data_IF_160967985797
#
_entry.id   IF_160967985797
#
_cell.length_a   1.000
_cell.length_b   1.000
_cell.length_c   1.000
_cell.angle_alpha   90.00
_cell.angle_beta   90.00
_cell.angle_gamma   90.00
#
_symmetry.space_group_name_H-M   'P 1'
#
loop_
_entity.id
_entity.type
_entity.pdbx_description
1 polymer ?
#
# COMPACT_ATOMS: atom_id res chain seq x y z
N UNK A 1 -14.73 -12.75 -12.62
CA UNK A 1 -16.35 -12.73 -13.43
C UNK A 1 -17.09 -12.09 -12.20
N UNK A 2 -16.33 -11.15 -11.71
CA UNK A 2 -17.09 -10.13 -10.56
C UNK A 2 -17.16 -8.51 -11.29
N UNK A 3 -16.88 -8.44 -12.33
CA UNK A 3 -17.05 -7.27 -12.49
C UNK A 3 -18.51 -6.72 -13.00
N UNK A 4 -18.87 -5.87 -13.11
CA UNK A 4 -20.18 -4.90 -13.74
C UNK A 4 -19.80 -4.86 -15.38
N UNK A 5 -18.66 -4.08 -15.29
CA UNK A 5 -18.21 -3.54 -16.64
C UNK A 5 -17.15 -4.10 -17.01
N UNK A 6 -16.64 -4.67 -18.34
CA UNK A 6 -14.89 -4.87 -18.19
C UNK A 6 -14.30 -4.06 -17.80
N UNK A 7 -12.85 -4.80 -17.00
CA UNK A 7 -11.79 -4.19 -16.25
C UNK A 7 -11.55 -3.06 -16.60
N UNK A 8 -11.36 -3.08 -18.12
CA UNK A 8 -10.30 -2.41 -18.94
C UNK A 8 -11.03 -1.84 -19.87
N UNK A 9 -12.38 -1.83 -20.08
CA UNK A 9 -12.71 -0.72 -20.85
C UNK A 9 -13.10 0.68 -20.97
N UNK A 10 -12.74 1.20 -19.69
CA UNK A 10 -12.76 2.64 -19.14
C UNK A 10 -14.12 3.24 -19.32
N UNK A 11 -15.16 2.24 -19.24
CA UNK A 11 -16.72 2.57 -18.84
C UNK A 11 -17.00 3.57 -18.33
N UNK A 12 -17.74 4.61 -19.42
CA UNK A 12 -18.48 5.57 -17.90
C UNK A 12 -19.89 5.42 -17.98
N UNK A 13 -20.43 5.50 -17.27
CA UNK A 13 -21.54 5.10 -16.82
C UNK A 13 -22.60 6.86 -17.17
N UNK A 14 -24.08 6.64 -16.98
CA UNK A 14 -24.63 8.01 -17.64
C UNK A 14 -24.76 8.85 -16.00
N UNK A 15 -23.83 8.84 -15.34
CA UNK A 15 -23.27 9.58 -13.93
C UNK A 15 -22.01 9.86 -14.38
N UNK A 16 -21.37 9.96 -15.26
CA UNK A 16 -20.24 10.06 -15.64
C UNK A 16 -19.03 9.70 -14.35
N UNK A 17 -19.32 8.40 -14.09
CA UNK A 17 -18.61 7.62 -13.64
C UNK A 17 -17.62 6.63 -13.93
N UNK A 18 -16.60 6.87 -13.73
CA UNK A 18 -15.59 6.11 -14.68
C UNK A 18 -15.15 4.65 -14.69
N UNK A 19 -15.62 3.52 -14.95
CA UNK A 19 -15.60 2.00 -13.96
C UNK A 19 -13.93 1.14 -15.00
N UNK A 20 -12.83 1.19 -14.22
CA UNK A 20 -11.72 0.63 -14.58
C UNK A 20 -10.92 -0.08 -13.70
N UNK A 21 -10.06 -1.27 -14.00
CA UNK A 21 -8.67 -1.50 -12.71
C UNK A 21 -7.81 -0.55 -13.05
N UNK A 22 -7.70 0.20 -12.06
CA UNK A 22 -7.10 1.59 -11.81
C UNK A 22 -7.60 3.01 -12.30
N UNK A 23 -8.48 3.20 -12.23
CA UNK A 23 -9.47 4.74 -12.30
C UNK A 23 -9.16 5.16 -11.67
N UNK A 24 -8.97 4.90 -10.17
CA UNK A 24 -8.88 5.28 -8.61
C UNK A 24 -7.25 5.08 -8.19
N UNK A 25 -6.59 4.12 -8.19
CA UNK A 25 -5.18 3.71 -8.07
C UNK A 25 -4.41 3.35 -9.28
N UNK A 26 -3.72 4.12 -9.97
CA UNK A 26 -3.73 5.56 -9.38
C UNK A 26 -3.44 6.67 -10.78
N UNK A 27 -4.54 5.65 -12.09
CA UNK A 27 -3.75 6.37 -13.32
C UNK A 27 -4.91 7.65 -13.31
N UNK A 28 -6.08 8.09 -12.67
CA UNK A 28 -6.78 9.31 -12.16
C UNK A 28 -5.29 10.44 -11.80
N UNK A 29 -4.65 10.16 -10.67
CA UNK A 29 -3.89 11.35 -10.17
C UNK A 29 -2.43 11.22 -11.22
N UNK A 30 -2.61 10.31 -11.61
CA UNK A 30 -1.50 10.33 -13.20
C UNK A 30 -1.59 11.26 -14.26
N UNK A 31 -3.35 11.32 -14.53
CA UNK A 31 -3.63 12.09 -15.43
C UNK A 31 -3.43 13.72 -14.93
N UNK A 32 -4.39 13.33 -14.17
CA UNK A 32 -4.40 14.97 -13.14
C UNK A 32 -2.89 15.70 -13.46
N UNK A 33 -1.60 15.07 -12.88
CA UNK A 33 -0.10 15.73 -12.59
C UNK A 33 0.09 16.19 -14.46
N UNK A 34 -0.56 15.64 -15.28
CA UNK A 34 0.06 15.67 -16.50
C UNK A 34 -0.87 16.92 -17.01
N UNK A 35 -2.21 16.71 -17.04
CA UNK A 35 -3.32 18.11 -17.53
C UNK A 35 -2.17 19.16 -16.54
N UNK A 36 -2.91 19.20 -15.15
CA UNK A 36 -1.81 20.36 -14.21
C UNK A 36 -0.71 21.23 -14.85
N UNK A 37 0.12 20.03 -15.46
CA UNK A 37 1.72 20.50 -15.82
C UNK A 37 1.52 21.32 -17.32
N UNK A 38 0.36 20.60 -18.04
CA UNK A 38 0.30 20.95 -19.43
C UNK A 38 -0.68 22.58 -19.13
N UNK A 39 -1.48 22.66 -18.63
CA UNK A 39 -2.05 24.20 -17.79
C UNK A 39 -1.11 25.08 -17.69
N UNK A 40 0.00 24.74 -17.26
CA UNK A 40 0.68 25.58 -16.36
C UNK A 40 1.78 25.91 -17.29
N UNK A 41 2.02 24.94 -18.18
CA UNK A 41 2.78 25.17 -19.67
C UNK A 41 2.23 25.86 -20.34
N UNK A 42 0.82 25.86 -20.36
CA UNK A 42 0.40 26.71 -21.86
C UNK A 42 -0.08 28.03 -21.55
N UNK A 43 -0.25 28.86 -19.99
CA UNK A 43 0.24 29.26 -19.37
C UNK A 43 1.35 30.84 -18.99
N UNK A 44 2.36 29.79 -19.55
CA UNK A 44 3.47 30.86 -19.76
C UNK A 44 4.24 30.59 -18.11
N UNK A 45 3.79 29.54 -17.47
CA UNK A 45 4.15 29.42 -15.87
C UNK A 45 5.44 29.06 -15.96
N UNK A 46 6.39 29.53 -15.02
CA UNK A 46 8.02 28.96 -14.69
C UNK A 46 8.40 29.26 -13.28
N UNK A 47 9.17 28.29 -13.19
CA UNK A 47 9.18 27.69 -11.54
C UNK A 47 10.47 27.97 -11.48
N UNK A 48 10.71 28.45 -9.97
CA UNK A 48 12.16 28.41 -9.60
C UNK A 48 13.58 27.04 -9.11
N UNK A 49 12.28 25.74 -9.20
CA UNK A 49 12.87 24.13 -9.21
C UNK A 49 12.34 23.48 -10.49
N UNK A 50 12.78 22.66 -11.08
CA UNK A 50 12.08 21.69 -12.08
C UNK A 50 11.20 21.08 -11.28
N UNK A 51 9.83 20.30 -11.81
CA UNK A 51 9.02 19.71 -11.76
C UNK A 51 9.29 18.59 -12.60
N UNK A 52 9.77 17.58 -11.55
CA UNK A 52 9.80 15.99 -12.51
C UNK A 52 8.53 15.23 -12.30
N UNK A 53 8.20 14.21 -13.43
CA UNK A 53 6.68 13.57 -12.92
C UNK A 53 7.45 11.98 -13.76
N UNK A 54 7.31 11.12 -12.32
CA UNK A 54 7.93 9.78 -12.53
C UNK A 54 6.95 8.62 -12.46
N UNK A 55 6.82 7.88 -13.30
CA UNK A 55 5.75 7.23 -13.48
C UNK A 55 6.65 5.51 -13.49
N UNK A 56 6.72 4.88 -12.19
CA UNK A 56 7.43 3.34 -11.91
C UNK A 56 6.61 2.48 -11.99
N UNK A 57 7.03 1.11 -12.37
CA UNK A 57 5.99 -0.14 -11.97
C UNK A 57 6.44 -0.48 -10.93
N UNK A 58 5.73 -1.47 -10.78
CA UNK A 58 5.41 -2.54 -9.31
C UNK A 58 5.11 -1.88 -8.01
N UNK A 59 4.57 -0.71 -8.23
CA UNK A 59 4.34 -0.28 -6.62
C UNK A 59 3.45 -1.14 -5.38
N UNK A 60 2.16 -1.43 -6.66
CA UNK A 60 1.40 -2.70 -5.85
C UNK A 60 1.60 -4.03 -5.77
N UNK A 61 2.97 -4.22 -5.38
CA UNK A 61 3.84 -5.44 -5.67
C UNK A 61 5.00 -5.49 -5.03
N UNK A 62 5.72 -3.58 -4.25
CA UNK A 62 6.14 -3.70 -2.94
C UNK A 62 7.30 -2.66 -3.75
N UNK A 63 7.48 -2.47 -5.13
CA UNK A 63 7.88 -1.53 -5.71
C UNK A 63 9.81 -2.58 -5.73
N UNK A 64 9.83 -3.31 -5.44
CA UNK A 64 11.24 -4.29 -5.45
C UNK A 64 11.79 -3.75 -6.76
N UNK A 65 11.69 -4.04 -7.69
CA UNK A 65 12.06 -3.80 -9.61
C UNK A 65 11.77 -2.70 -9.93
N UNK A 66 11.03 -1.79 -9.21
CA UNK A 66 10.61 -0.42 -9.77
C UNK A 66 11.78 0.82 -8.92
N UNK A 67 10.87 1.00 -7.92
CA UNK A 67 11.32 2.48 -7.52
C UNK A 67 12.76 2.34 -6.18
N UNK A 68 12.65 1.03 -6.07
CA UNK A 68 14.01 0.65 -5.06
C UNK A 68 15.18 0.70 -5.85
N UNK A 69 15.10 0.31 -7.28
CA UNK A 69 16.01 -0.05 -8.07
C UNK A 69 16.52 1.42 -8.40
N UNK A 70 15.39 1.82 -8.73
CA UNK A 70 15.73 3.49 -9.82
C UNK A 70 16.33 4.34 -8.46
N UNK A 71 15.92 4.58 -6.96
CA UNK A 71 16.64 5.45 -6.32
C UNK A 71 18.42 5.17 -5.92
N UNK A 72 18.80 4.34 -6.84
CA UNK A 72 20.14 4.08 -6.54
C UNK A 72 21.03 4.19 -7.45
N UNK A 73 20.45 4.54 -8.97
CA UNK A 73 21.01 4.84 -10.09
C UNK A 73 21.94 6.45 -10.08
N UNK A 74 22.57 6.40 -10.84
CA UNK A 74 23.14 8.36 -10.98
C UNK A 74 21.60 8.96 -11.59
N UNK A 75 20.90 8.57 -12.42
CA UNK A 75 19.65 9.28 -13.34
C UNK A 75 18.59 9.59 -12.03
N UNK A 76 18.53 8.90 -10.94
CA UNK A 76 17.62 9.18 -10.14
C UNK A 76 18.71 10.42 -9.54
N UNK A 77 19.53 10.23 -8.89
CA UNK A 77 21.03 11.28 -8.04
C UNK A 77 20.81 12.36 -8.92
N UNK A 78 20.35 12.70 -10.50
CA UNK A 78 20.63 14.00 -11.00
C UNK A 78 18.79 14.47 -11.55
N UNK A 79 17.90 13.89 -10.78
CA UNK A 79 17.10 14.56 -10.66
C UNK A 79 17.22 15.57 -9.24
N UNK A 80 18.13 15.50 -8.03
CA UNK A 80 18.13 16.85 -7.40
C UNK A 80 16.70 16.99 -6.45
N UNK A 81 16.10 15.77 -6.20
CA UNK A 81 14.92 15.84 -5.57
C UNK A 81 14.97 16.59 -4.08
N UNK A 82 14.10 17.95 -4.08
CA UNK A 82 13.83 18.32 -2.55
C UNK A 82 12.45 17.88 -1.78
N UNK A 83 11.87 17.64 -2.26
CA UNK A 83 10.57 16.97 -2.31
C UNK A 83 9.76 15.87 -3.25
N UNK A 84 8.56 15.07 -2.81
CA UNK A 84 8.03 14.53 -3.55
C UNK A 84 6.37 14.54 -3.03
N UNK A 85 5.50 13.95 -4.47
CA UNK A 85 4.12 14.10 -3.91
C UNK A 85 4.27 12.65 -4.16
N UNK A 86 3.10 11.74 -3.49
CA UNK A 86 3.22 10.49 -3.74
C UNK A 86 1.66 10.24 -3.71
N UNK A 87 1.27 9.12 -4.38
CA UNK A 87 -0.41 8.50 -4.59
C UNK A 87 -1.18 9.66 -3.79
N UNK A 88 -0.79 9.64 -2.67
CA UNK A 88 -1.83 10.45 -1.78
C UNK A 88 -3.11 8.93 -1.07
N UNK A 89 -4.52 9.94 -1.24
CA UNK A 89 -5.52 9.02 -0.58
C UNK A 89 -6.60 9.92 -1.42
N UNK A 90 -7.67 8.86 -1.76
CA UNK A 90 -8.60 9.08 -2.72
C UNK A 90 -9.53 10.15 -1.73
N UNK A 91 -10.04 11.08 -2.01
CA UNK A 91 -11.04 11.87 -1.07
C UNK A 91 -12.74 11.64 -2.06
N UNK A 92 -13.79 11.29 -1.07
CA UNK A 92 -15.00 11.78 -1.86
C UNK A 92 -15.67 12.90 -1.27
N UNK A 93 -14.58 13.99 -1.23
CA UNK A 93 -15.38 15.11 -0.91
C UNK A 93 -13.94 15.78 -1.82
N UNK A 94 -13.91 17.34 -2.19
CA UNK A 94 -13.69 18.73 -2.81
C UNK A 94 -12.05 18.53 -1.88
N UNK A 95 -11.60 18.25 -1.54
CA UNK A 95 -10.16 18.28 -0.10
C UNK A 95 -9.49 17.07 -0.78
N UNK A 96 -7.81 17.31 -0.76
CA UNK A 96 -6.54 16.87 -0.49
C UNK A 96 -6.91 15.93 1.09
N UNK A 97 -6.48 15.13 1.08
CA UNK A 97 -5.55 15.01 2.32
C UNK A 97 -4.17 14.81 2.23
N UNK A 98 -3.28 15.44 3.19
CA UNK A 98 -1.89 15.76 3.03
C UNK A 98 -1.52 14.95 4.32
N UNK A 99 -0.87 13.95 3.84
CA UNK A 99 0.32 12.75 4.32
C UNK A 99 1.68 13.29 4.82
N UNK A 100 2.50 13.17 5.79
CA UNK A 100 3.38 13.32 6.13
C UNK A 100 4.14 12.22 6.71
N UNK A 101 3.69 11.16 6.38
CA UNK A 101 4.75 9.79 6.33
C UNK A 101 3.39 8.68 6.51
N UNK A 102 4.20 7.26 5.95
CA UNK A 102 3.62 6.14 6.07
C UNK A 102 4.46 5.19 7.46
N UNK A 103 3.27 4.18 7.33
CA UNK A 103 3.53 2.96 8.04
C UNK A 103 5.00 1.86 7.71
N UNK A 104 5.86 1.62 8.43
CA UNK A 104 6.31 0.14 7.36
C UNK A 104 5.76 -0.54 7.33
N UNK A 105 5.68 -1.28 6.14
CA UNK A 105 5.41 -2.69 6.12
C UNK A 105 6.35 -4.10 5.79
N UNK A 106 5.84 -4.41 6.96
CA UNK A 106 6.91 -5.72 6.97
C UNK A 106 5.75 -7.49 7.04
N UNK A 107 6.51 -8.09 6.15
CA UNK A 107 6.00 -9.64 6.01
C UNK A 107 7.24 -10.58 6.21
N UNK A 108 6.76 -11.26 7.16
CA UNK A 108 7.55 -12.55 7.42
C UNK A 108 6.26 -13.63 7.59
N UNK A 109 7.28 -15.02 7.42
CA UNK A 109 7.01 -16.20 7.43
C UNK A 109 7.81 -16.86 8.61
N UNK A 110 6.31 -18.05 9.31
CA UNK A 110 7.11 -18.52 10.42
C UNK A 110 6.63 -19.79 9.99
N UNK A 111 7.51 -20.86 10.28
CA UNK A 111 7.83 -21.98 10.02
C UNK A 111 7.91 -22.79 11.48
N UNK A 112 6.65 -23.69 11.46
CA UNK A 112 7.26 -24.31 13.22
C UNK A 112 7.14 -25.61 12.54
N UNK A 113 7.91 -26.17 12.71
CA UNK A 113 8.73 -27.94 12.23
C UNK A 113 8.06 -28.53 13.34
N UNK A 114 7.64 -29.88 13.65
CA UNK A 114 7.32 -30.71 13.85
C UNK A 114 7.64 -32.14 14.07
N UNK A 115 7.80 -33.03 14.96
CA UNK A 115 7.74 -34.36 14.56
C UNK A 115 6.98 -35.12 13.93
N UNK A 116 6.48 -35.99 13.17
CA UNK A 116 5.39 -36.82 12.86
C UNK A 116 5.20 -37.88 13.10
N UNK A 117 3.93 -38.21 13.54
CA UNK A 117 3.28 -39.63 13.90
C UNK A 117 2.24 -39.96 13.57
N UNK A 118 2.15 -41.23 14.06
CA UNK A 118 0.55 -41.49 13.82
C UNK A 118 -0.41 -40.96 14.77
N UNK A 119 -1.46 -40.56 13.96
CA UNK A 119 -2.55 -39.44 14.84
C UNK A 119 -3.26 -39.84 16.07
N UNK A 120 -2.81 -41.62 16.18
CA UNK A 120 -3.31 -41.83 17.59
C UNK A 120 -2.56 -41.00 18.53
N UNK A 121 -1.40 -41.15 18.36
CA UNK A 121 -0.20 -40.80 18.84
C UNK A 121 0.14 -39.57 19.58
N UNK A 122 -0.19 -39.56 21.38
CA UNK A 122 0.52 -38.14 21.70
C UNK A 122 2.16 -37.58 21.46
N UNK A 123 2.31 -37.64 20.42
CA UNK A 123 3.87 -37.03 20.84
C UNK A 123 4.13 -35.71 20.78
N UNK A 124 5.55 -35.65 21.15
CA UNK A 124 5.69 -34.62 21.78
C UNK A 124 6.00 -33.61 20.71
N UNK A 125 6.28 -32.25 20.49
CA UNK A 125 7.16 -31.34 19.64
C UNK A 125 6.75 -31.66 18.12
N UNK A 126 5.00 -31.08 18.56
CA UNK A 126 3.70 -31.08 17.66
C UNK A 126 3.88 -29.55 16.68
N UNK A 127 3.85 -30.06 15.32
CA UNK A 127 3.91 -28.34 14.87
C UNK A 127 2.29 -27.64 15.10
N UNK A 128 1.35 -28.27 15.65
CA UNK A 128 0.20 -27.86 16.20
C UNK A 128 0.34 -26.78 17.22
N UNK A 129 0.68 -27.54 18.16
CA UNK A 129 1.08 -26.87 19.42
C UNK A 129 1.66 -25.45 19.40
N UNK A 130 2.91 -25.06 18.44
CA UNK A 130 3.72 -24.15 18.37
C UNK A 130 3.70 -23.49 17.67
N UNK A 131 2.12 -23.42 16.06
CA UNK A 131 1.49 -22.69 15.56
C UNK A 131 0.35 -22.07 16.14
N UNK A 132 0.03 -22.44 17.28
CA UNK A 132 -1.50 -22.30 17.72
C UNK A 132 -0.27 -21.10 19.44
N UNK A 133 0.77 -21.38 19.62
CA UNK A 133 1.54 -20.46 20.46
C UNK A 133 1.61 -19.50 19.61
N UNK A 134 2.53 -19.27 18.10
CA UNK A 134 2.35 -18.24 17.25
C UNK A 134 1.44 -17.46 17.18
N UNK A 135 0.30 -18.16 16.84
CA UNK A 135 -1.06 -17.20 16.64
C UNK A 135 -1.69 -16.53 17.79
N UNK A 136 -2.19 -17.22 18.99
CA UNK A 136 -1.84 -16.62 19.81
C UNK A 136 -1.30 -15.23 20.13
N UNK A 137 0.22 -15.42 20.32
CA UNK A 137 1.08 -14.11 20.95
C UNK A 137 0.64 -13.05 19.44
N UNK A 138 0.50 -13.41 18.38
CA UNK A 138 0.06 -12.40 17.47
C UNK A 138 -1.45 -11.84 17.97
N UNK A 139 -2.01 -12.57 17.84
CA UNK A 139 -3.27 -12.12 18.21
C UNK A 139 -3.69 -11.45 20.17
N UNK A 140 -2.80 -11.43 20.24
CA UNK A 140 -2.86 -10.91 21.44
C UNK A 140 -2.31 -9.39 21.59
N UNK A 141 -1.25 -9.30 20.63
CA UNK A 141 -0.88 -8.15 20.03
C UNK A 141 -2.21 -7.12 19.39
N UNK A 142 -2.56 -8.08 18.76
CA UNK A 142 -3.58 -7.35 17.80
C UNK A 142 -4.44 -6.68 18.93
N UNK A 143 -5.39 -7.33 19.73
CA UNK A 143 -5.99 -6.79 21.02
C UNK A 143 -5.55 -5.82 21.52
N UNK A 144 -3.93 -5.72 21.99
CA UNK A 144 -3.75 -4.83 22.80
C UNK A 144 -3.09 -3.22 21.92
N UNK A 145 -3.01 -3.47 21.01
CA UNK A 145 -2.80 -2.22 19.85
C UNK A 145 -4.58 -1.82 19.65
N UNK A 146 -5.24 -2.53 19.08
CA UNK A 146 -7.11 -2.14 19.05
C UNK A 146 -7.23 -1.63 20.33
N UNK A 147 -7.16 -2.01 21.47
CA UNK A 147 -7.59 -1.58 22.78
C UNK A 147 -6.89 0.05 22.77
N UNK A 148 -5.61 0.38 22.81
CA UNK A 148 -5.50 2.06 22.72
C UNK A 148 -6.00 2.45 21.54
N UNK A 149 -6.11 2.07 20.30
CA UNK A 149 -7.42 2.63 19.24
C UNK A 149 -8.72 3.31 20.10
N UNK A 150 -9.79 2.08 20.94
CA UNK A 150 -10.10 2.65 21.50
C UNK A 150 -10.25 3.13 23.19
N UNK A 151 -9.14 3.84 23.40
CA UNK A 151 -9.10 4.76 24.32
C UNK A 151 -9.10 6.31 23.64
N UNK A 152 -9.18 6.10 22.41
CA UNK A 152 -9.15 7.86 21.40
C UNK A 152 -8.25 8.49 21.89
N UNK A 153 -7.19 8.39 22.38
CA UNK A 153 -5.77 9.06 22.69
C UNK A 153 -5.19 8.32 21.28
N UNK A 154 -5.40 7.61 20.57
CA UNK A 154 -4.23 7.20 19.39
C UNK A 154 -4.76 7.43 17.89
N UNK A 155 -4.43 7.46 16.98
CA UNK A 155 -4.35 7.01 15.62
C UNK A 155 -4.62 6.21 14.68
N UNK A 156 -5.25 5.82 13.94
CA UNK A 156 -4.53 4.48 13.42
C UNK A 156 -3.33 4.68 12.85
N UNK A 157 -2.88 5.38 12.44
CA UNK A 157 -1.17 5.78 12.15
C UNK A 157 -0.05 5.26 13.33
N UNK A 158 -0.44 5.34 14.31
CA UNK A 158 0.11 5.36 15.70
C UNK A 158 0.34 4.25 16.46
N UNK A 159 -0.21 3.33 15.94
CA UNK A 159 -0.53 1.59 16.41
C UNK A 159 -0.04 0.67 15.54
N UNK A 160 0.64 0.07 16.00
CA UNK A 160 0.99 -1.24 14.97
C UNK A 160 -0.45 -2.34 14.35
N UNK A 161 -0.26 -2.28 13.31
CA UNK A 161 -0.93 -3.30 12.46
C UNK A 161 -0.30 -4.37 12.54
N UNK A 162 -1.38 -5.91 13.05
CA UNK A 162 -1.00 -7.28 12.53
C UNK A 162 -1.87 -8.16 11.92
N UNK A 163 -1.52 -8.54 10.86
CA UNK A 163 -2.83 -9.15 10.41
C UNK A 163 -2.42 -10.43 9.85
N UNK A 164 -2.92 -11.96 10.32
CA UNK A 164 -2.59 -13.02 10.10
C UNK A 164 -3.27 -13.28 8.65
N UNK A 165 -2.80 -13.42 7.55
CA UNK A 165 -3.57 -13.69 6.26
C UNK A 165 -3.57 -15.15 5.54
N UNK A 166 -2.80 -15.67 5.94
CA UNK A 166 -2.50 -17.48 5.49
C UNK A 166 -1.66 -18.23 6.45
N UNK A 167 -2.46 -19.28 6.55
CA UNK A 167 -2.50 -20.60 7.20
C UNK A 167 -2.23 -21.94 6.33
N UNK A 168 -0.64 -22.05 6.08
CA UNK A 168 -0.71 -23.03 5.37
C UNK A 168 -0.03 -24.42 5.96
#
# INVERSE_FOLDING_TARGET
DKWTYPPFSAHMDEKGDIYARGSQDMKCVGIQYLEAIRRLKANGKTFKRTIHISFVPDEEIGGVLGMKNFVKTDDFRALNIGFSLDEGCASPEERFYLFSGERAIWHFWVRCPGQPGHGSLLLPNNAGEKIRYVIDRLMDIRKEEAAKLATGKYQIGDVLSVNLTQLR
#
